data_IF_188225566537
#
_entry.id   IF_188225566537
#
_cell.length_a   1.000
_cell.length_b   1.000
_cell.length_c   1.000
_cell.angle_alpha   90.00
_cell.angle_beta   90.00
_cell.angle_gamma   90.00
#
_symmetry.space_group_name_H-M   'P 1'
#
loop_
_entity.id
_entity.type
_entity.pdbx_description
1 polymer ?
#
# COMPACT_ATOMS: atom_id res chain seq x y z
N UNK A 1 -12.09 -58.11 40.42
CA UNK A 1 -11.12 -57.10 39.35
C UNK A 1 -13.27 -56.64 38.40
N UNK A 2 -12.57 -54.75 38.73
CA UNK A 2 -14.04 -53.58 38.37
C UNK A 2 -12.80 -53.09 37.20
N UNK A 3 -13.40 -53.58 36.16
CA UNK A 3 -13.01 -52.50 34.75
C UNK A 3 -14.09 -51.37 35.07
N UNK A 4 -13.38 -49.98 35.07
CA UNK A 4 -14.26 -48.57 34.93
C UNK A 4 -13.89 -48.56 33.27
N UNK A 5 -14.98 -47.43 32.64
CA UNK A 5 -14.77 -47.07 31.21
C UNK A 5 -14.41 -46.10 31.21
N UNK A 6 -13.34 -46.07 30.05
CA UNK A 6 -12.66 -44.71 29.40
C UNK A 6 -13.91 -43.55 29.18
N UNK A 7 -13.53 -42.46 29.79
CA UNK A 7 -14.53 -41.87 28.96
C UNK A 7 -13.69 -41.15 27.71
N UNK A 8 -14.76 -41.06 26.90
CA UNK A 8 -14.61 -40.68 25.35
C UNK A 8 -14.32 -39.01 25.75
N UNK A 9 -12.95 -38.32 24.81
CA UNK A 9 -13.30 -36.95 25.25
C UNK A 9 -13.68 -36.26 24.26
N UNK A 10 -14.50 -35.23 24.15
CA UNK A 10 -15.17 -34.91 23.02
C UNK A 10 -14.19 -33.98 21.74
N UNK A 11 -14.09 -34.65 21.13
CA UNK A 11 -13.01 -33.88 19.70
C UNK A 11 -13.64 -32.57 19.33
N UNK A 12 -12.78 -31.94 19.91
CA UNK A 12 -13.36 -30.31 19.34
C UNK A 12 -12.69 -30.61 17.62
N UNK A 13 -13.19 -30.89 16.80
CA UNK A 13 -13.24 -30.56 14.76
C UNK A 13 -13.33 -29.30 14.80
N UNK A 14 -12.44 -28.00 14.84
CA UNK A 14 -12.43 -26.48 14.53
C UNK A 14 -13.12 -26.74 13.19
N UNK A 15 -13.75 -26.25 12.70
CA UNK A 15 -13.90 -25.92 11.44
C UNK A 15 -13.53 -25.07 11.17
N UNK A 16 -11.66 -25.04 10.65
CA UNK A 16 -11.56 -23.94 9.78
C UNK A 16 -12.70 -23.45 8.47
N UNK A 17 -12.90 -22.49 9.20
CA UNK A 17 -14.16 -21.26 8.08
C UNK A 17 -13.33 -20.65 6.97
N UNK A 18 -13.58 -21.46 5.61
CA UNK A 18 -13.38 -21.16 4.64
C UNK A 18 -13.30 -19.72 4.38
N UNK A 19 -11.90 -19.07 3.56
CA UNK A 19 -12.10 -17.70 3.98
C UNK A 19 -13.09 -17.47 2.50
N UNK A 20 -13.78 -16.47 2.61
CA UNK A 20 -14.46 -16.12 1.55
C UNK A 20 -14.11 -15.68 0.39
N UNK A 21 -14.72 -15.75 -0.31
CA UNK A 21 -14.05 -15.54 -1.79
C UNK A 21 -14.83 -14.15 -1.87
N UNK A 22 -14.04 -13.37 -2.83
CA UNK A 22 -13.88 -11.70 -2.60
C UNK A 22 -14.37 -11.46 -3.94
N UNK A 23 -15.85 -11.26 -4.63
CA UNK A 23 -16.13 -10.92 -5.82
C UNK A 23 -15.87 -9.88 -6.40
N UNK A 24 -15.56 -9.90 -7.69
CA UNK A 24 -15.47 -8.62 -8.23
C UNK A 24 -13.93 -8.54 -8.81
N UNK A 25 -13.33 -9.05 -8.26
CA UNK A 25 -11.84 -8.79 -8.28
C UNK A 25 -11.52 -9.19 -9.83
N UNK A 26 -11.45 -9.54 -10.11
CA UNK A 26 -11.36 -9.68 -11.80
C UNK A 26 -11.67 -8.76 -12.67
N UNK A 27 -12.42 -8.27 -12.38
CA UNK A 27 -13.13 -7.05 -12.81
C UNK A 27 -12.40 -5.61 -12.66
N UNK A 28 -12.24 -5.54 -11.79
CA UNK A 28 -11.61 -4.56 -10.98
C UNK A 28 -10.10 -4.49 -11.16
N UNK A 29 -9.23 -6.23 -11.41
CA UNK A 29 -7.83 -6.37 -12.01
C UNK A 29 -7.97 -5.71 -13.36
N UNK A 30 -8.96 -5.77 -13.96
CA UNK A 30 -8.59 -5.51 -15.54
C UNK A 30 -8.94 -3.87 -15.69
N UNK A 31 -9.77 -3.35 -14.97
CA UNK A 31 -9.81 -1.95 -14.69
C UNK A 31 -9.15 -1.53 -14.65
N UNK A 32 -8.09 -1.62 -13.76
CA UNK A 32 -6.51 -1.12 -13.33
C UNK A 32 -5.34 -1.41 -14.25
N UNK A 33 -5.24 -2.61 -14.66
CA UNK A 33 -4.74 -2.72 -15.92
C UNK A 33 -4.82 -1.72 -17.21
N UNK A 34 -5.95 -1.61 -17.33
CA UNK A 34 -6.41 -0.62 -18.44
C UNK A 34 -6.12 1.01 -17.98
N UNK A 35 -6.06 1.79 -17.04
CA UNK A 35 -6.65 2.64 -16.90
C UNK A 35 -4.60 3.17 -16.50
N UNK A 36 -3.72 1.99 -15.93
CA UNK A 36 -2.64 2.49 -15.44
C UNK A 36 -1.61 1.61 -16.58
N UNK A 37 -1.66 1.21 -17.56
CA UNK A 37 -0.55 0.35 -18.95
C UNK A 37 -0.04 -0.82 -18.00
N UNK A 38 -0.53 -1.58 -16.65
CA UNK A 38 -0.19 -2.13 -15.87
C UNK A 38 -0.80 -3.44 -16.15
N UNK A 39 0.12 -4.38 -15.76
CA UNK A 39 0.21 -5.87 -15.59
C UNK A 39 -0.51 -5.94 -13.66
N UNK A 40 -1.50 -6.27 -13.51
CA UNK A 40 -2.05 -6.60 -12.32
C UNK A 40 -2.32 -7.49 -11.53
N UNK A 41 -1.81 -7.80 -9.86
CA UNK A 41 -1.76 -8.59 -9.29
C UNK A 41 -2.53 -7.99 -7.76
N UNK A 42 -3.85 -9.15 -7.52
CA UNK A 42 -4.56 -8.47 -6.30
C UNK A 42 -4.10 -9.98 -5.40
N UNK A 43 -4.17 -9.94 -4.48
CA UNK A 43 -4.09 -11.05 -3.08
C UNK A 43 -4.76 -10.36 -1.97
N UNK A 44 -5.23 -11.66 -0.93
CA UNK A 44 -5.42 -10.89 0.18
C UNK A 44 -3.87 -10.95 1.21
N UNK A 45 -4.43 -10.24 1.97
CA UNK A 45 -3.35 -9.91 3.06
C UNK A 45 -3.94 -10.90 4.43
N UNK A 46 -2.31 -11.28 4.66
CA UNK A 46 -2.51 -12.26 5.94
C UNK A 46 -2.09 -11.59 6.74
N UNK A 47 -1.77 -10.11 6.98
CA UNK A 47 -1.56 -9.33 8.11
C UNK A 47 -2.92 -8.96 8.34
N UNK A 48 -2.45 -9.25 10.31
CA UNK A 48 -3.35 -8.89 11.38
C UNK A 48 -4.49 -9.11 11.10
N UNK A 49 -5.39 -10.60 10.71
CA UNK A 49 -6.11 -11.42 11.19
C UNK A 49 -7.81 -10.37 10.77
N UNK A 50 -7.43 -9.19 10.15
CA UNK A 50 -8.54 -8.36 8.86
C UNK A 50 -9.05 -9.52 8.36
N UNK A 51 -10.08 -10.01 7.72
CA UNK A 51 -10.73 -10.66 6.48
C UNK A 51 -10.76 -10.59 4.84
N UNK A 52 -10.32 -9.30 4.97
CA UNK A 52 -10.99 -8.59 3.70
C UNK A 52 -9.57 -7.35 3.26
N UNK A 53 -8.30 -7.49 3.67
CA UNK A 53 -7.57 -6.71 2.87
C UNK A 53 -6.95 -6.91 1.98
N UNK A 54 -6.58 -5.83 0.78
CA UNK A 54 -5.67 -6.53 -0.18
C UNK A 54 -4.47 -5.75 -0.32
N UNK A 55 -3.50 -6.76 -1.31
CA UNK A 55 -2.42 -6.55 -1.73
C UNK A 55 -2.45 -6.09 -2.86
N UNK A 56 -2.13 -4.96 -3.71
CA UNK A 56 -2.10 -4.70 -5.26
C UNK A 56 -0.99 -4.41 -5.55
N UNK A 57 -0.72 -5.05 -6.21
CA UNK A 57 0.68 -5.03 -6.71
C UNK A 57 0.83 -4.70 -8.29
N UNK A 58 1.19 -3.54 -9.00
CA UNK A 58 1.42 -3.12 -10.66
C UNK A 58 2.28 -2.82 -11.07
N UNK A 59 2.67 -4.12 -11.96
CA UNK A 59 4.03 -3.80 -12.85
C UNK A 59 3.45 -3.24 -14.17
N UNK A 60 4.73 -1.78 -14.21
CA UNK A 60 4.40 -1.03 -15.80
C UNK A 60 5.74 -1.09 -16.17
N UNK A 61 5.27 -1.18 -17.50
CA UNK A 61 6.64 -1.03 -18.43
C UNK A 61 7.27 0.37 -18.54
N UNK A 62 7.32 1.00 -17.40
CA UNK A 62 7.88 2.70 -17.76
C UNK A 62 8.45 3.15 -16.60
N UNK A 63 9.20 3.71 -16.59
CA UNK A 63 10.60 4.04 -15.56
C UNK A 63 9.97 5.14 -14.41
N UNK A 64 10.68 5.56 -13.76
CA UNK A 64 9.83 6.70 -12.31
C UNK A 64 9.57 8.13 -13.12
N UNK A 65 10.66 8.32 -13.83
CA UNK A 65 10.47 10.13 -15.36
C UNK A 65 9.50 9.76 -16.09
N UNK A 66 9.11 8.10 -16.35
CA UNK A 66 7.79 8.45 -17.52
C UNK A 66 6.62 8.01 -17.20
N UNK A 67 6.47 7.55 -15.97
CA UNK A 67 5.30 7.06 -15.02
C UNK A 67 5.17 8.96 -14.51
N UNK A 68 5.75 9.69 -13.64
CA UNK A 68 5.34 10.67 -13.49
C UNK A 68 4.86 11.92 -14.83
N UNK A 69 5.64 11.87 -16.00
CA UNK A 69 5.36 12.14 -17.12
C UNK A 69 3.62 11.88 -17.39
N UNK A 70 3.39 11.12 -17.36
CA UNK A 70 2.24 10.45 -18.10
C UNK A 70 1.04 10.80 -17.06
N UNK A 71 1.46 10.69 -15.42
CA UNK A 71 0.94 11.27 -14.13
C UNK A 71 0.27 12.65 -14.74
N UNK A 72 1.16 13.70 -15.01
CA UNK A 72 1.31 15.03 -15.00
C UNK A 72 -0.07 15.58 -15.92
N UNK A 73 0.18 14.61 -17.16
CA UNK A 73 -0.70 14.47 -18.58
C UNK A 73 -2.19 14.52 -18.46
N UNK A 74 -2.45 13.46 -17.37
CA UNK A 74 -3.78 12.99 -17.24
C UNK A 74 -3.76 11.75 -17.98
N UNK A 75 -2.78 10.95 -18.47
CA UNK A 75 -2.77 10.00 -19.37
C UNK A 75 -2.63 8.76 -18.50
N UNK A 76 -2.25 8.52 -16.94
CA UNK A 76 -1.85 7.32 -16.12
C UNK A 76 -2.89 7.41 -15.00
N UNK A 77 -3.93 6.16 -14.94
CA UNK A 77 -5.14 6.42 -13.65
C UNK A 77 -6.02 6.87 -13.80
N UNK A 78 -6.57 7.66 -14.70
CA UNK A 78 -7.37 9.07 -15.05
C UNK A 78 -8.38 7.87 -15.47
N UNK A 79 -9.54 7.96 -15.35
CA UNK A 79 -10.75 7.59 -15.91
C UNK A 79 -10.91 7.77 -17.47
N UNK A 80 -11.15 7.15 -18.42
CA UNK A 80 -11.42 7.22 -19.67
C UNK A 80 -12.60 8.37 -20.26
N UNK A 81 -12.47 9.44 -20.08
CA UNK A 81 -13.57 10.22 -20.65
C UNK A 81 -14.75 9.80 -21.30
N UNK A 82 -14.75 8.75 -21.92
CA UNK A 82 -15.88 8.40 -22.12
C UNK A 82 -17.00 8.30 -21.35
N UNK A 83 -17.16 7.99 -19.97
CA UNK A 83 -17.80 8.54 -19.14
C UNK A 83 -17.84 8.98 -18.22
N UNK A 84 -18.48 10.56 -17.73
CA UNK A 84 -18.16 11.11 -16.56
C UNK A 84 -18.72 10.18 -15.53
N UNK A 85 -17.78 9.87 -14.64
CA UNK A 85 -17.89 8.84 -13.58
C UNK A 85 -18.95 10.67 -12.54
N UNK A 86 -20.05 10.44 -12.67
CA UNK A 86 -21.47 11.34 -12.21
C UNK A 86 -20.08 11.83 -10.67
N UNK A 87 -19.28 11.38 -10.04
CA UNK A 87 -18.56 12.30 -9.31
C UNK A 87 -17.31 11.76 -9.42
N UNK A 88 -16.44 13.09 -9.01
CA UNK A 88 -14.95 12.99 -9.22
C UNK A 88 -13.91 11.97 -8.51
N UNK A 89 -14.36 10.85 -8.66
CA UNK A 89 -13.86 9.68 -8.06
C UNK A 89 -12.79 8.92 -8.83
N UNK A 90 -11.82 8.64 -8.41
CA UNK A 90 -10.71 8.00 -8.55
C UNK A 90 -10.82 6.24 -9.02
N UNK A 91 -10.32 5.84 -10.49
CA UNK A 91 -10.43 4.30 -10.52
C UNK A 91 -10.72 3.79 -9.77
N UNK A 92 -9.70 3.91 -8.65
CA UNK A 92 -9.44 3.20 -7.60
C UNK A 92 -10.53 3.04 -6.91
N UNK A 93 -11.15 4.57 -6.01
CA UNK A 93 -12.24 4.20 -5.75
C UNK A 93 -13.58 4.21 -6.44
N UNK A 94 -13.78 3.95 -7.43
CA UNK A 94 -14.78 3.41 -7.88
C UNK A 94 -14.58 2.21 -8.06
N UNK A 95 -13.89 1.61 -8.22
CA UNK A 95 -13.36 -0.22 -8.06
C UNK A 95 -13.84 -0.93 -6.76
N UNK A 96 -12.89 0.10 -5.60
CA UNK A 96 -13.23 -0.52 -4.46
C UNK A 96 -14.72 -0.42 -3.94
N UNK A 97 -15.23 0.77 -4.35
CA UNK A 97 -16.90 1.04 -3.92
C UNK A 97 -17.92 -0.35 -4.44
N UNK A 98 -17.18 -0.69 -5.74
CA UNK A 98 -18.15 -1.72 -6.52
C UNK A 98 -18.14 -3.26 -5.94
N UNK A 99 -16.51 -3.24 -5.66
CA UNK A 99 -16.08 -4.47 -4.50
C UNK A 99 -16.61 -4.57 -3.73
N UNK A 100 -16.99 -3.43 -2.63
CA UNK A 100 -17.33 -3.52 -1.17
C UNK A 100 -19.33 -3.27 -1.24
N UNK A 101 -20.06 -3.02 -2.42
CA UNK A 101 -21.13 -3.05 -2.80
C UNK A 101 -21.52 -4.48 -2.59
N UNK A 102 -20.69 -5.40 -3.96
CA UNK A 102 -21.35 -6.43 -4.17
C UNK A 102 -20.92 -7.69 -2.70
N UNK A 103 -19.58 -7.34 -2.33
CA UNK A 103 -19.32 -8.11 -1.05
C UNK A 103 -20.11 -8.43 0.37
N UNK A 104 -20.80 -6.97 0.30
CA UNK A 104 -21.29 -6.32 1.40
C UNK A 104 -20.75 -6.24 2.83
N UNK A 105 -19.57 -6.48 2.58
CA UNK A 105 -18.35 -6.10 3.22
C UNK A 105 -17.38 -5.21 3.37
N UNK A 106 -16.37 -4.53 4.33
CA UNK A 106 -15.78 -3.77 4.79
C UNK A 106 -14.29 -4.16 3.62
N UNK A 107 -13.64 -3.81 2.80
CA UNK A 107 -12.35 -4.09 1.76
C UNK A 107 -11.86 -3.25 1.84
N UNK A 108 -10.47 -3.22 2.08
CA UNK A 108 -9.60 -2.29 2.59
C UNK A 108 -8.20 -2.59 1.38
N UNK A 109 -7.56 -1.43 1.47
CA UNK A 109 -5.91 -2.13 0.75
C UNK A 109 -5.31 -1.84 1.61
N UNK A 110 -4.12 -2.86 2.47
CA UNK A 110 -3.30 -2.88 3.09
C UNK A 110 -1.96 -2.30 2.54
N UNK A 111 -1.49 -2.40 0.97
CA UNK A 111 -0.61 -2.25 0.33
C UNK A 111 -1.27 -2.20 -1.12
N UNK A 112 -0.37 -0.75 -1.10
CA UNK A 112 -0.07 -0.52 -2.96
C UNK A 112 0.94 -0.31 -3.53
N UNK A 113 1.57 -1.40 -4.51
CA UNK A 113 2.99 -1.71 -4.75
C UNK A 113 3.03 -0.91 -6.65
N UNK A 114 3.39 -0.08 -6.82
CA UNK A 114 4.10 0.20 -8.23
C UNK A 114 5.13 -0.17 -8.71
N UNK A 115 5.58 -1.05 -9.77
CA UNK A 115 7.03 -2.13 -9.89
C UNK A 115 7.43 -1.17 -11.40
N UNK A 116 8.19 -0.28 -11.24
CA UNK A 116 8.35 0.05 -12.53
C UNK A 116 10.08 -0.27 -12.92
N UNK A 117 10.72 -0.02 -14.49
CA UNK A 117 11.92 -0.80 -14.62
C UNK A 117 12.86 -0.09 -13.76
N UNK A 118 13.27 1.12 -13.33
CA UNK A 118 14.44 1.65 -12.34
C UNK A 118 13.50 1.47 -11.06
N UNK A 119 12.78 1.58 -10.77
CA UNK A 119 12.18 2.37 -9.22
C UNK A 119 10.85 1.12 -8.66
N UNK A 120 10.50 0.76 -7.51
CA UNK A 120 9.50 0.46 -7.17
C UNK A 120 9.09 1.65 -5.57
N UNK A 121 7.90 1.69 -5.80
CA UNK A 121 7.30 2.51 -5.08
C UNK A 121 6.13 1.52 -4.17
N UNK A 122 6.15 1.49 -2.97
CA UNK A 122 5.16 0.99 -2.29
C UNK A 122 4.94 1.96 -0.86
N UNK A 123 3.19 1.77 -0.94
CA UNK A 123 2.76 2.73 -0.52
C UNK A 123 1.71 1.87 0.86
N UNK A 124 1.94 2.03 1.93
CA UNK A 124 1.63 1.27 3.22
C UNK A 124 -0.24 1.58 3.86
N UNK A 125 -0.77 1.37 4.02
CA UNK A 125 -1.82 1.67 4.96
C UNK A 125 -1.35 2.44 5.95
N UNK A 126 -2.18 3.92 6.53
CA UNK A 126 -1.80 4.31 7.52
C UNK A 126 -3.17 4.39 8.50
N UNK A 127 -4.68 4.00 7.92
CA UNK A 127 -5.56 3.99 8.39
C UNK A 127 -6.81 3.73 7.57
N UNK A 128 -7.73 3.21 8.07
CA UNK A 128 -9.26 2.43 6.72
C UNK A 128 -9.01 3.49 5.81
N UNK A 129 -9.33 3.29 4.32
CA UNK A 129 -9.06 3.96 3.38
C UNK A 129 -8.55 4.86 2.82
N UNK A 130 -7.11 4.65 3.72
CA UNK A 130 -5.98 6.02 3.55
C UNK A 130 -5.36 6.18 2.61
N UNK A 131 -5.62 4.14 2.09
CA UNK A 131 -4.52 4.20 0.62
C UNK A 131 -5.40 4.57 -0.81
N UNK A 132 -6.88 4.70 -0.95
CA UNK A 132 -7.61 4.86 -1.63
C UNK A 132 -7.89 6.57 -2.18
N UNK A 133 -7.84 7.26 -1.26
CA UNK A 133 -8.47 8.58 -0.80
C UNK A 133 -6.85 9.21 -0.63
N UNK A 134 -5.82 9.17 -0.86
CA UNK A 134 -4.56 9.39 -0.75
C UNK A 134 -3.74 9.14 -2.24
N UNK A 135 -4.33 8.29 -2.33
CA UNK A 135 -3.20 7.62 -3.88
C UNK A 135 -2.54 8.62 -4.33
N UNK A 136 -3.49 9.60 -5.30
CA UNK A 136 -3.44 10.54 -6.49
C UNK A 136 -2.35 11.41 -5.65
N UNK A 137 -2.57 12.10 -4.66
CA UNK A 137 -1.83 12.88 -3.95
C UNK A 137 -0.45 12.51 -3.25
N UNK A 138 -0.49 11.27 -3.15
CA UNK A 138 1.07 10.67 -2.79
C UNK A 138 1.43 11.11 -4.20
N UNK A 139 1.30 10.88 -5.03
CA UNK A 139 1.84 10.40 -6.36
C UNK A 139 1.99 11.90 -6.76
N UNK A 140 1.26 12.85 -6.88
CA UNK A 140 1.68 14.02 -6.96
C UNK A 140 2.41 14.86 -6.57
N UNK A 141 2.71 14.50 -4.85
CA UNK A 141 3.97 15.26 -4.31
C UNK A 141 5.23 14.29 -4.52
N UNK A 142 5.19 13.27 -5.16
CA UNK A 142 6.63 12.23 -5.46
C UNK A 142 6.53 12.95 -6.71
N UNK A 143 5.97 13.62 -7.52
CA UNK A 143 6.50 14.18 -8.72
C UNK A 143 7.37 15.53 -8.52
N UNK A 144 6.54 16.39 -7.76
CA UNK A 144 6.91 17.95 -6.76
C UNK A 144 8.57 17.45 -6.12
N UNK A 145 8.48 16.36 -5.84
CA UNK A 145 9.54 16.06 -4.72
C UNK A 145 11.09 15.53 -5.32
N UNK A 146 10.37 14.91 -6.89
CA UNK A 146 11.37 14.11 -7.63
C UNK A 146 12.89 14.43 -7.90
N UNK A 147 12.77 15.84 -8.22
CA UNK A 147 13.92 16.72 -8.60
C UNK A 147 15.21 16.72 -7.03
N UNK A 148 14.17 16.77 -6.16
CA UNK A 148 15.22 17.08 -5.26
C UNK A 148 15.38 15.90 -4.77
N UNK A 149 14.88 14.70 -4.66
CA UNK A 149 15.28 13.20 -4.44
C UNK A 149 16.43 12.72 -4.93
N UNK A 150 16.56 12.80 -6.39
CA UNK A 150 17.18 12.65 -7.33
C UNK A 150 18.85 13.19 -7.24
N UNK A 151 18.57 14.71 -6.95
CA UNK A 151 19.71 15.46 -6.72
C UNK A 151 20.64 15.12 -5.91
N UNK A 152 19.81 14.87 -4.39
CA UNK A 152 20.54 15.04 -3.42
C UNK A 152 22.02 13.66 -2.64
N UNK A 153 21.40 12.42 -3.93
CA UNK A 153 22.09 11.18 -3.49
C UNK A 153 23.07 10.73 -4.87
N UNK A 154 22.61 11.87 -5.83
CA UNK A 154 23.70 11.40 -7.18
C UNK A 154 22.74 10.11 -7.90
N UNK A 155 21.63 9.80 -8.21
CA UNK A 155 21.36 8.65 -8.66
C UNK A 155 19.40 8.61 -8.39
N UNK A 156 18.58 7.66 -9.10
CA UNK A 156 17.19 7.38 -9.14
C UNK A 156 17.25 6.53 -7.83
N UNK A 157 16.56 6.64 -6.72
CA UNK A 157 15.89 5.46 -5.83
C UNK A 157 15.73 3.97 -6.74
N UNK A 158 15.79 3.32 -5.77
CA UNK A 158 15.13 1.68 -6.18
C UNK A 158 14.09 1.46 -5.83
N UNK A 159 13.90 2.09 -5.00
CA UNK A 159 12.81 1.82 -4.16
C UNK A 159 12.15 2.74 -3.15
N UNK A 160 10.79 3.58 -3.59
CA UNK A 160 10.49 4.58 -2.46
C UNK A 160 9.11 4.03 -1.58
N UNK A 161 9.49 3.98 -0.21
CA UNK A 161 8.72 3.35 0.76
C UNK A 161 7.71 4.49 1.35
N UNK A 162 6.95 4.59 1.74
CA UNK A 162 5.58 5.32 1.78
C UNK A 162 4.46 4.98 2.88
N UNK A 163 4.69 5.64 3.89
CA UNK A 163 5.27 6.28 4.67
C UNK A 163 6.66 5.76 5.45
N UNK A 164 7.42 6.17 6.34
CA UNK A 164 8.38 5.60 7.12
C UNK A 164 8.02 6.43 8.58
N UNK A 165 7.23 5.26 9.30
CA UNK A 165 7.23 6.37 10.88
C UNK A 165 8.52 5.74 11.97
N UNK A 166 8.19 7.00 12.80
CA UNK A 166 9.27 6.86 13.64
C UNK A 166 8.53 5.93 14.93
N UNK A 167 9.71 5.19 15.49
CA UNK A 167 8.96 4.36 16.69
C UNK A 167 8.69 5.05 17.96
N UNK A 168 7.70 5.59 18.16
CA UNK A 168 7.30 6.07 19.80
C UNK A 168 7.55 5.09 20.80
N UNK A 169 8.60 5.24 21.47
CA UNK A 169 8.36 4.53 22.73
C UNK A 169 7.70 5.07 23.50
N UNK A 170 6.65 4.44 23.96
CA UNK A 170 5.68 5.29 25.00
C UNK A 170 5.95 3.79 26.31
N UNK A 171 6.15 4.17 27.49
CA UNK A 171 6.31 3.59 28.54
C UNK A 171 7.17 2.06 28.51
N UNK A 172 8.57 2.43 27.82
CA UNK A 172 9.74 0.70 27.67
C UNK A 172 9.08 0.24 27.11
N UNK A 173 7.52 -0.06 26.70
CA UNK A 173 6.82 -1.08 25.67
C UNK A 173 7.37 -0.93 24.49
N UNK A 174 8.26 -1.69 23.76
CA UNK A 174 7.67 -1.39 21.92
C UNK A 174 6.80 -1.92 21.96
N UNK A 175 5.54 -0.88 21.42
CA UNK A 175 4.48 -1.37 21.29
C UNK A 175 4.41 -1.55 19.53
N UNK A 176 4.68 -2.78 19.08
CA UNK A 176 4.11 -3.55 17.83
C UNK A 176 2.89 -2.75 17.09
N UNK A 177 2.73 -1.37 17.00
CA UNK A 177 1.23 -0.56 17.19
C UNK A 177 1.79 -0.28 15.45
N UNK A 178 0.69 -1.22 14.48
CA UNK A 178 0.50 -0.77 13.08
C UNK A 178 -0.29 0.57 12.98
N UNK A 179 0.28 2.04 12.91
CA UNK A 179 -0.20 3.02 12.95
C UNK A 179 0.65 3.86 13.68
N UNK A 180 0.53 5.32 13.10
CA UNK A 180 0.53 6.41 14.01
C UNK A 180 -0.21 6.65 15.30
N UNK A 181 0.51 6.47 16.37
CA UNK A 181 -0.08 7.45 17.86
C UNK A 181 -0.81 8.53 17.65
N UNK A 182 -1.72 8.77 17.04
CA UNK A 182 -2.66 9.85 16.31
C UNK A 182 -2.69 9.86 14.93
N UNK A 183 -3.04 9.52 13.78
CA UNK A 183 -3.45 10.47 12.89
C UNK A 183 -2.63 11.60 12.36
N UNK A 184 -1.36 11.62 12.54
CA UNK A 184 -0.62 12.81 12.19
C UNK A 184 -1.40 13.53 11.16
N UNK A 185 -1.94 14.38 10.78
CA UNK A 185 -2.48 15.49 9.65
C UNK A 185 -1.77 15.25 8.60
N UNK A 186 -0.49 14.45 8.02
CA UNK A 186 0.43 14.54 7.16
C UNK A 186 0.97 12.81 7.09
N UNK A 187 0.30 12.00 7.49
CA UNK A 187 0.88 10.97 7.70
C UNK A 187 1.67 10.20 6.37
N UNK A 188 1.32 10.26 5.53
CA UNK A 188 2.52 9.83 4.25
C UNK A 188 2.69 11.02 3.57
N UNK A 189 3.05 12.14 4.44
CA UNK A 189 3.62 13.63 3.66
C UNK A 189 4.75 14.00 4.93
N UNK A 190 5.01 13.02 6.11
CA UNK A 190 6.47 13.08 6.98
C UNK A 190 7.37 13.01 6.10
N UNK A 191 7.54 11.30 6.14
CA UNK A 191 8.56 10.78 5.84
C UNK A 191 8.75 9.34 4.82
N UNK A 192 9.91 9.53 4.00
CA UNK A 192 9.24 8.68 3.11
C UNK A 192 10.79 7.54 3.20
N UNK A 193 11.04 6.39 3.29
CA UNK A 193 12.22 5.80 2.98
C UNK A 193 12.68 5.73 1.53
N UNK A 194 13.69 5.84 1.08
CA UNK A 194 14.89 5.48 0.06
C UNK A 194 15.81 4.76 -0.46
N UNK A 195 15.69 3.88 -0.83
CA UNK A 195 16.54 2.94 -1.31
C UNK A 195 17.19 3.41 -2.40
N UNK A 196 18.56 2.92 -2.12
CA UNK A 196 19.56 3.23 -3.64
C UNK A 196 19.92 1.57 -4.11
N UNK A 197 20.41 1.44 -5.55
CA UNK A 197 20.88 0.28 -5.72
C UNK A 197 22.33 -0.14 -5.34
N UNK A 198 23.25 1.00 -4.33
CA UNK A 198 24.51 0.69 -3.99
C UNK A 198 24.60 0.82 -2.21
N UNK A 199 23.46 1.23 -1.28
CA UNK A 199 23.53 0.78 -0.27
C UNK A 199 22.43 0.49 0.02
N UNK A 200 22.80 -0.98 0.74
CA UNK A 200 21.56 -1.83 1.82
C UNK A 200 20.99 -1.27 2.86
N UNK A 201 21.30 0.45 3.25
CA UNK A 201 20.51 1.51 3.93
C UNK A 201 19.58 2.27 3.52
N UNK A 202 18.38 2.12 3.98
CA UNK A 202 17.28 3.22 3.65
C UNK A 202 17.94 4.53 4.11
N UNK A 203 17.94 5.24 3.16
CA UNK A 203 18.05 6.86 3.77
C UNK A 203 16.32 7.80 4.34
N UNK A 204 16.24 8.26 5.23
CA UNK A 204 14.79 9.18 5.75
C UNK A 204 14.90 10.33 4.27
N UNK A 205 14.11 10.42 3.63
CA UNK A 205 13.19 11.47 2.77
C UNK A 205 12.28 12.14 3.43
N UNK A 206 13.06 13.81 4.36
CA UNK A 206 11.65 14.83 4.58
C UNK A 206 10.75 15.39 3.27
N UNK A 207 9.49 15.34 3.41
CA UNK A 207 8.84 15.43 2.20
C UNK A 207 8.62 17.16 2.36
N UNK A 208 8.70 17.14 3.48
CA UNK A 208 7.78 18.53 3.69
C UNK A 208 9.17 19.54 3.67
N UNK A 209 10.18 19.19 3.90
CA UNK A 209 11.93 20.49 4.02
C UNK A 209 12.44 19.63 2.55
N UNK A 210 12.21 18.79 1.98
CA UNK A 210 13.01 18.29 1.15
C UNK A 210 13.75 18.01 0.81
N UNK A 211 14.72 17.34 1.83
CA UNK A 211 15.90 17.13 2.37
C UNK A 211 16.06 15.76 3.23
N UNK A 212 16.92 15.19 3.06
CA UNK A 212 17.28 13.75 3.23
C UNK A 212 17.78 14.02 4.71
N UNK A 213 17.28 12.92 5.72
CA UNK A 213 17.58 13.12 7.39
C UNK A 213 18.76 11.91 7.26
N UNK A 214 19.67 12.10 8.09
CA UNK A 214 21.01 10.96 8.52
C UNK A 214 20.38 10.37 9.46
N UNK A 215 20.19 9.35 9.25
CA UNK A 215 20.12 8.16 10.13
C UNK A 215 19.36 6.48 9.65
N UNK A 216 19.67 5.55 11.01
CA UNK A 216 19.60 4.21 10.33
C UNK A 216 18.74 4.03 10.39
N UNK A 217 17.73 3.25 8.92
CA UNK A 217 16.21 2.68 9.10
C UNK A 217 16.12 1.02 9.64
N UNK A 218 16.26 1.03 10.82
CA UNK A 218 15.91 -0.54 10.96
C UNK A 218 14.47 -0.77 10.69
N UNK A 219 14.25 -1.80 9.38
CA UNK A 219 13.21 -2.54 9.43
C UNK A 219 13.18 -3.16 10.05
N UNK A 220 11.91 -3.44 10.63
CA UNK A 220 11.71 -4.76 11.69
C UNK A 220 11.18 -5.70 10.86
N UNK A 221 11.99 -7.21 10.52
CA UNK A 221 11.92 -8.09 10.30
C UNK A 221 10.40 -8.51 11.03
N UNK A 222 9.37 -8.42 9.59
CA UNK A 222 8.04 -9.27 10.43
C UNK A 222 8.05 -10.73 10.21
#
# INVERSE_FOLDING_TARGET
MSHKPKKKRPSYTSKTKSKKEILGLSSFKKLLEKNFYATVSISNSNACGEQNNLVIEMVCNLGLLEMLYHLEHGTWGSPELSEPLENDKTTIIAGLQHIREINQTFIDIEEFSILLKDCNIVIKKIAPESIEQELEVILTALAENYVHITRSLSGNPSEIFVPVFEEVSVNNQITNGLGPTRLAKNGYYAYWGLYFNLDERAVIYDVKNKSLISGDLNLLNL
#
